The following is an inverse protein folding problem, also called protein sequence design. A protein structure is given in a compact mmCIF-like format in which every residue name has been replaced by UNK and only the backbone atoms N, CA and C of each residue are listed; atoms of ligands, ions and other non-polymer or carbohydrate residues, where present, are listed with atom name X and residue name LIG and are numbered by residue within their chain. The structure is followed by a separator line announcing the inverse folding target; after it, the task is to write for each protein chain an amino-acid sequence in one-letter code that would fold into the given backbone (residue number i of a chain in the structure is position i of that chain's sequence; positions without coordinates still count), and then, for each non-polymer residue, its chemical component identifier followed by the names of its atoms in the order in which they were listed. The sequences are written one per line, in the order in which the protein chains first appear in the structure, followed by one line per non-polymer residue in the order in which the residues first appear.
data_IF_099744146305
#
_entry.id   IF_099744146305
#
_cell.length_a   1.000
_cell.length_b   1.000
_cell.length_c   1.000
_cell.angle_alpha   90.00
_cell.angle_beta   90.00
_cell.angle_gamma   90.00
#
_symmetry.space_group_name_H-M   'P 1'
#
loop_
_entity.id
_entity.type
_entity.pdbx_description
1 polymer ?
#
# COMPACT_ATOMS: atom_id res chain seq x y z
N UNK A 1 3.76 -40.85 -23.83
CA UNK A 1 2.39 -40.29 -23.10
C UNK A 1 3.28 -40.34 -21.44
N UNK A 2 3.32 -39.63 -20.60
CA UNK A 2 4.01 -39.34 -19.61
C UNK A 2 2.59 -39.78 -18.73
N UNK A 3 2.86 -40.05 -17.57
CA UNK A 3 1.72 -40.52 -16.17
C UNK A 3 1.60 -38.94 -16.10
N UNK A 4 0.00 -38.55 -15.52
CA UNK A 4 -0.61 -37.21 -15.18
C UNK A 4 0.45 -37.12 -13.83
N UNK A 5 0.89 -37.83 -13.01
CA UNK A 5 1.12 -38.17 -11.77
C UNK A 5 2.71 -37.23 -11.80
N UNK A 6 3.47 -37.15 -12.95
CA UNK A 6 4.53 -36.41 -12.75
C UNK A 6 4.27 -35.12 -12.89
N UNK A 7 3.16 -34.38 -13.42
CA UNK A 7 2.97 -33.35 -13.40
C UNK A 7 2.31 -32.42 -12.29
N UNK A 8 1.78 -33.46 -11.78
CA UNK A 8 0.97 -32.92 -10.07
C UNK A 8 2.30 -32.59 -9.00
N UNK A 9 3.42 -33.29 -9.11
CA UNK A 9 4.71 -33.15 -8.17
C UNK A 9 5.27 -32.58 -8.98
N UNK A 10 5.21 -31.83 -9.60
CA UNK A 10 6.03 -30.35 -10.48
C UNK A 10 5.49 -29.20 -9.51
N UNK A 11 4.14 -29.37 -10.25
CA UNK A 11 3.51 -28.02 -9.55
C UNK A 11 3.43 -28.20 -7.69
N UNK A 12 3.57 -28.96 -6.90
CA UNK A 12 3.88 -29.05 -5.78
C UNK A 12 5.25 -28.19 -5.13
N UNK A 13 6.32 -28.41 -6.02
CA UNK A 13 8.07 -27.77 -5.39
C UNK A 13 7.86 -26.39 -6.02
N UNK A 14 6.93 -25.68 -6.40
CA UNK A 14 6.96 -24.51 -6.71
C UNK A 14 6.31 -23.77 -5.67
N UNK A 15 5.31 -24.25 -5.02
CA UNK A 15 4.88 -23.86 -3.62
C UNK A 15 5.45 -23.93 -1.93
N UNK A 16 6.50 -24.32 -2.08
CA UNK A 16 7.29 -24.66 -1.05
C UNK A 16 8.80 -23.90 -0.62
N UNK A 17 8.85 -23.09 -1.68
CA UNK A 17 10.38 -22.14 -1.43
C UNK A 17 9.48 -20.79 -1.32
N UNK A 18 8.77 -21.18 0.12
CA UNK A 18 8.98 -19.73 0.74
C UNK A 18 10.53 -19.85 2.10
N UNK A 19 11.20 -19.83 1.35
CA UNK A 19 12.55 -19.50 1.74
C UNK A 19 12.34 -18.15 2.62
N UNK A 20 11.78 -18.25 3.91
CA UNK A 20 12.04 -17.01 5.09
C UNK A 20 13.53 -16.63 4.44
N UNK A 21 13.73 -15.98 3.90
CA UNK A 21 15.05 -15.01 4.28
C UNK A 21 14.55 -14.26 5.12
N UNK A 22 15.35 -14.23 6.30
CA UNK A 22 14.88 -13.37 7.35
C UNK A 22 15.44 -12.02 7.27
N UNK A 23 14.48 -11.33 6.17
CA UNK A 23 15.22 -9.70 6.13
C UNK A 23 14.37 -9.14 7.31
N UNK A 24 15.29 -8.28 7.71
CA UNK A 24 15.40 -7.15 8.66
C UNK A 24 13.80 -6.40 7.86
N UNK A 25 13.16 -5.69 8.68
CA UNK A 25 12.29 -4.26 8.67
C UNK A 25 13.16 -2.97 7.52
N UNK A 26 14.45 -3.07 7.65
CA UNK A 26 15.24 -2.01 7.25
C UNK A 26 15.13 -2.57 6.08
N UNK A 27 15.51 -3.73 5.91
CA UNK A 27 16.20 -4.04 4.37
C UNK A 27 14.92 -3.97 3.65
N UNK A 28 14.08 -4.60 3.97
CA UNK A 28 12.68 -4.53 3.45
C UNK A 28 12.19 -2.81 2.67
N UNK A 29 12.15 -2.07 3.39
CA UNK A 29 12.47 -0.72 3.33
C UNK A 29 13.55 -0.03 2.42
N UNK A 30 14.41 -0.59 2.48
CA UNK A 30 15.88 -0.19 1.37
C UNK A 30 15.62 -0.75 0.10
N UNK A 31 14.32 -2.14 -0.27
CA UNK A 31 14.53 -2.42 -1.23
C UNK A 31 13.18 -1.97 -2.04
N UNK A 32 12.06 -1.60 -1.52
CA UNK A 32 11.04 -0.90 -1.43
C UNK A 32 11.13 0.44 -1.96
N UNK A 33 12.41 1.21 -1.81
CA UNK A 33 13.08 2.55 -1.84
C UNK A 33 14.38 2.75 -2.87
N UNK A 34 14.40 0.98 -3.48
CA UNK A 34 15.00 0.82 -4.57
C UNK A 34 14.79 1.85 -5.69
N UNK A 35 15.52 2.78 -6.43
CA UNK A 35 14.94 3.56 -7.35
C UNK A 35 13.78 3.94 -7.30
N UNK A 36 13.04 3.90 -6.17
CA UNK A 36 11.44 4.90 -6.09
C UNK A 36 11.41 6.10 -6.65
N UNK A 37 11.08 6.60 -7.58
CA UNK A 37 11.30 8.19 -7.96
C UNK A 37 9.92 9.22 -7.16
N UNK A 38 10.33 9.82 -6.42
CA UNK A 38 8.79 10.77 -6.01
C UNK A 38 7.85 11.50 -7.00
N UNK A 39 8.76 11.63 -8.13
CA UNK A 39 8.54 12.77 -9.04
C UNK A 39 7.60 11.78 -10.11
N UNK A 40 7.41 10.43 -10.29
CA UNK A 40 6.79 9.67 -10.77
C UNK A 40 5.67 9.61 -10.45
N UNK A 41 4.22 9.31 -11.54
CA UNK A 41 3.18 8.97 -11.40
C UNK A 41 2.76 7.57 -11.20
N UNK A 42 2.31 7.20 -10.23
CA UNK A 42 2.21 5.67 -10.64
C UNK A 42 1.52 5.26 -11.90
N UNK A 43 1.56 3.83 -12.60
CA UNK A 43 0.75 3.69 -13.46
C UNK A 43 -0.54 2.35 -13.08
N UNK A 44 -1.89 2.25 -13.91
CA UNK A 44 -1.99 3.53 -15.14
C UNK A 44 -2.59 4.40 -14.23
N UNK A 45 -2.91 5.73 -15.52
CA UNK A 45 -3.56 6.62 -15.25
C UNK A 45 -5.11 6.99 -15.66
N UNK A 46 -5.68 7.78 -15.09
CA UNK A 46 -5.53 7.90 -13.43
C UNK A 46 -5.83 6.95 -12.21
N UNK A 47 -5.16 7.92 -11.23
CA UNK A 47 -5.14 6.69 -10.50
C UNK A 47 -6.24 6.86 -9.33
N UNK A 48 -7.19 6.09 -8.98
CA UNK A 48 -7.93 5.99 -8.27
C UNK A 48 -7.86 6.17 -6.72
N UNK A 49 -7.71 7.66 -6.53
CA UNK A 49 -7.82 8.10 -4.63
C UNK A 49 -8.90 7.97 -3.87
N UNK A 50 -8.61 7.01 -3.01
CA UNK A 50 -10.11 6.95 -1.92
C UNK A 50 -9.52 7.96 -0.94
N UNK A 51 -10.64 8.94 -0.55
CA UNK A 51 -10.18 9.94 0.30
C UNK A 51 -10.72 9.41 1.87
N UNK A 52 -10.39 9.27 2.76
CA UNK A 52 -11.34 9.79 3.91
C UNK A 52 -11.13 10.62 5.27
N UNK A 53 -12.39 11.50 5.39
CA UNK A 53 -11.68 12.69 6.37
C UNK A 53 -13.09 12.65 7.60
N UNK A 54 -12.28 11.84 8.59
CA UNK A 54 -12.81 11.96 9.79
C UNK A 54 -12.60 13.38 10.41
N UNK A 55 -13.36 14.12 11.45
CA UNK A 55 -13.94 15.60 12.24
C UNK A 55 -13.26 14.85 13.33
N UNK A 56 -12.46 15.62 13.88
CA UNK A 56 -11.75 14.99 15.40
C UNK A 56 -12.78 16.17 16.03
N UNK A 57 -12.58 17.30 16.26
CA UNK A 57 -13.53 18.98 16.21
C UNK A 57 -13.14 19.79 16.23
N UNK A 58 -14.65 20.43 16.31
CA UNK A 58 -14.85 22.27 15.58
C UNK A 58 -14.32 22.76 17.16
N UNK A 59 -13.23 24.13 16.33
CA UNK A 59 -12.93 24.71 17.40
C UNK A 59 -13.39 25.92 17.57
N UNK A 60 -13.81 26.57 16.37
CA UNK A 60 -14.18 27.92 16.22
C UNK A 60 -15.24 28.29 14.97
N UNK A 61 -15.90 28.82 15.39
CA UNK A 61 -17.28 29.02 14.44
C UNK A 61 -17.27 30.09 14.58
N UNK A 62 -17.00 31.41 13.58
CA UNK A 62 -16.97 32.67 13.23
C UNK A 62 -18.30 32.89 12.43
N UNK A 63 -19.43 33.53 12.89
CA UNK A 63 -20.64 34.07 12.33
C UNK A 63 -20.04 35.24 11.16
N UNK A 64 -19.28 35.91 11.28
CA UNK A 64 -18.91 37.54 10.66
C UNK A 64 -18.27 37.23 9.76
N UNK A 65 -17.46 35.99 9.55
CA UNK A 65 -16.91 35.60 8.18
C UNK A 65 -17.00 34.40 7.89
N UNK A 66 -18.88 34.07 8.66
CA UNK A 66 -19.48 32.63 7.63
C UNK A 66 -18.42 31.40 7.26
N UNK A 67 -17.18 31.29 8.73
CA UNK A 67 -16.13 30.36 8.62
C UNK A 67 -15.98 28.93 10.00
N UNK A 68 -15.51 28.08 9.87
CA UNK A 68 -15.02 27.94 11.19
C UNK A 68 -13.77 26.72 10.51
N UNK A 69 -13.42 26.80 12.18
CA UNK A 69 -11.58 26.14 12.43
C UNK A 69 -11.85 24.42 12.84
N UNK A 70 -11.33 23.49 12.60
CA UNK A 70 -11.67 22.46 12.45
C UNK A 70 -10.48 21.57 12.61
N UNK A 71 -10.53 20.30 13.81
CA UNK A 71 -9.08 19.34 13.43
C UNK A 71 -9.67 18.17 12.62
N UNK A 72 -8.59 17.22 11.86
CA UNK A 72 -9.28 16.34 10.56
C UNK A 72 -8.21 15.56 10.91
N UNK A 73 -8.63 14.19 10.22
CA UNK A 73 -7.88 13.04 10.01
C UNK A 73 -8.02 13.21 8.62
N UNK A 74 -7.40 12.97 7.91
CA UNK A 74 -7.19 12.99 6.13
C UNK A 74 -6.30 11.91 5.89
N UNK A 75 -6.75 10.96 5.48
CA UNK A 75 -6.32 9.17 5.24
C UNK A 75 -6.80 9.30 3.71
#
# INVERSE_FOLDING_TARGET
MMPLTVIFSVIRMAASQCSKTGMTPSEIVDTIMANYSRSEIPQPQPIPVQVEVTVQDIMELSVLSNSFSADIWFR
#
